data_IF_614792535218
#
_entry.id   IF_614792535218
#
_cell.length_a   1.000
_cell.length_b   1.000
_cell.length_c   1.000
_cell.angle_alpha   90.00
_cell.angle_beta   90.00
_cell.angle_gamma   90.00
#
_symmetry.space_group_name_H-M   'P 1'
#
loop_
_entity.id
_entity.type
_entity.pdbx_description
1 polymer ?
#
# COMPACT_ATOMS: atom_id res chain seq x y z
N UNK A 1 45.63 -19.42 29.83
CA UNK A 1 44.34 -19.44 29.03
C UNK A 1 42.88 -18.34 28.91
N UNK A 2 42.83 -17.92 27.93
CA UNK A 2 41.14 -17.83 27.62
C UNK A 2 40.48 -16.66 28.22
N UNK A 3 40.40 -15.30 27.37
CA UNK A 3 39.71 -14.36 27.41
C UNK A 3 38.13 -14.26 27.65
N UNK A 4 36.93 -13.93 28.24
CA UNK A 4 35.81 -13.47 28.00
C UNK A 4 35.50 -11.78 28.11
N UNK A 5 35.51 -11.76 27.07
CA UNK A 5 34.99 -9.94 27.21
C UNK A 5 33.55 -9.98 27.45
N UNK A 6 32.99 -9.15 27.97
CA UNK A 6 31.57 -9.14 28.19
C UNK A 6 30.87 -7.53 27.26
N UNK A 7 31.06 -7.80 25.70
CA UNK A 7 30.09 -7.31 24.94
C UNK A 7 28.91 -7.38 25.11
N UNK A 8 28.73 -5.89 26.10
CA UNK A 8 26.92 -5.72 26.22
C UNK A 8 26.77 -4.75 24.44
N UNK A 9 25.91 -5.96 24.33
CA UNK A 9 25.36 -5.24 22.58
C UNK A 9 25.14 -3.95 22.99
N UNK A 10 25.12 -2.70 22.68
CA UNK A 10 24.46 -1.50 22.65
C UNK A 10 24.70 -1.50 21.47
N UNK A 11 23.11 -1.19 20.95
CA UNK A 11 22.75 -1.27 19.28
C UNK A 11 21.97 -2.17 18.72
N UNK A 12 20.71 -2.43 19.79
CA UNK A 12 19.27 -2.53 18.78
C UNK A 12 18.70 -1.79 18.38
N UNK A 13 19.46 -0.80 17.55
CA UNK A 13 19.07 0.66 16.76
C UNK A 13 19.72 0.33 15.51
N UNK A 14 19.71 -0.51 14.62
CA UNK A 14 20.51 0.06 13.32
C UNK A 14 19.27 -1.11 12.25
N UNK A 15 18.15 -1.50 12.30
CA UNK A 15 17.03 -2.26 11.38
C UNK A 15 15.73 -1.13 11.21
N UNK A 16 15.63 -0.36 11.79
CA UNK A 16 14.36 0.37 10.91
C UNK A 16 14.80 1.31 10.00
N UNK A 17 14.96 0.62 9.02
CA UNK A 17 15.90 1.49 7.94
C UNK A 17 14.39 1.18 6.89
N UNK A 18 13.58 1.95 6.59
CA UNK A 18 13.04 2.17 5.34
C UNK A 18 11.48 1.34 4.72
N UNK A 19 11.04 0.78 5.78
CA UNK A 19 9.73 0.20 5.86
C UNK A 19 8.47 1.71 5.00
N UNK A 20 7.48 1.37 4.40
CA UNK A 20 6.77 2.51 4.11
C UNK A 20 5.66 3.06 5.13
N UNK A 21 5.22 3.71 5.58
CA UNK A 21 4.60 4.65 6.12
C UNK A 21 3.07 5.17 6.09
N UNK A 22 3.43 4.81 4.50
CA UNK A 22 1.99 6.00 3.72
C UNK A 22 1.27 4.84 2.70
N UNK A 23 0.45 4.34 3.03
CA UNK A 23 -0.48 3.74 1.75
C UNK A 23 -1.14 4.56 0.70
N UNK A 24 -0.76 4.43 -0.42
CA UNK A 24 -1.33 5.52 -1.51
C UNK A 24 -2.07 4.50 -2.32
N UNK A 25 -3.29 4.37 -2.14
CA UNK A 25 -4.25 3.11 -3.34
C UNK A 25 -4.78 4.12 -3.93
N UNK A 26 -4.63 3.35 -5.54
CA UNK A 26 -5.68 4.09 -6.59
C UNK A 26 -6.39 3.50 -6.83
N UNK A 27 -7.50 3.86 -7.06
CA UNK A 27 -8.69 3.21 -7.33
C UNK A 27 -8.93 3.52 -8.81
N UNK A 28 -9.31 2.56 -10.21
CA UNK A 28 -9.97 2.70 -11.28
C UNK A 28 -11.24 3.00 -11.68
N UNK A 29 -11.72 3.77 -12.65
CA UNK A 29 -12.82 3.83 -12.92
C UNK A 29 -14.07 3.06 -13.12
N UNK A 30 -15.15 3.19 -13.92
CA UNK A 30 -16.51 2.34 -14.16
C UNK A 30 -15.70 1.78 -15.73
N UNK A 31 -16.14 -0.09 -15.34
CA UNK A 31 -15.18 -1.16 -16.40
C UNK A 31 -13.66 -0.83 -16.40
N UNK A 32 -12.74 -0.28 -15.48
CA UNK A 32 -11.29 -0.31 -15.24
C UNK A 32 -11.14 -1.57 -14.40
N UNK A 33 -9.90 -1.66 -14.89
CA UNK A 33 -8.69 -2.34 -13.84
C UNK A 33 -7.60 -2.00 -13.24
N UNK A 34 -6.85 -2.56 -12.36
CA UNK A 34 -5.48 -2.46 -12.17
C UNK A 34 -4.45 -1.75 -12.93
N UNK A 35 -4.59 -2.37 -14.13
CA UNK A 35 -3.91 -2.37 -15.13
C UNK A 35 -3.90 -1.01 -15.77
N UNK A 36 -4.57 -0.14 -15.38
CA UNK A 36 -5.04 1.33 -15.83
C UNK A 36 -3.97 2.09 -15.30
N UNK A 37 -3.39 1.76 -14.44
CA UNK A 37 -2.46 2.15 -13.37
C UNK A 37 -0.92 1.87 -13.67
N UNK A 38 -0.59 1.18 -14.82
CA UNK A 38 0.41 0.69 -14.32
C UNK A 38 1.87 1.76 -15.01
N UNK A 39 1.48 2.58 -15.74
CA UNK A 39 2.52 4.19 -15.99
C UNK A 39 2.52 4.55 -14.76
N UNK A 40 1.56 5.25 -14.48
CA UNK A 40 1.27 5.96 -13.37
C UNK A 40 1.51 5.37 -12.30
N UNK A 41 1.79 4.49 -11.77
CA UNK A 41 2.43 3.62 -10.67
C UNK A 41 4.32 3.57 -10.56
N UNK A 42 4.35 3.38 -11.87
CA UNK A 42 6.26 3.44 -12.26
C UNK A 42 6.28 4.84 -11.99
N UNK A 43 5.58 6.28 -12.12
CA UNK A 43 5.89 7.18 -12.24
C UNK A 43 6.06 8.08 -10.60
N UNK A 44 4.99 7.39 -9.86
CA UNK A 44 4.69 7.86 -8.59
C UNK A 44 5.80 7.00 -7.83
N UNK A 45 6.24 5.60 -7.96
CA UNK A 45 7.24 5.10 -7.37
C UNK A 45 8.36 6.09 -7.85
N UNK A 46 8.75 6.68 -8.59
CA UNK A 46 10.21 7.28 -8.97
C UNK A 46 9.97 8.53 -8.18
N UNK A 47 8.72 9.20 -8.12
CA UNK A 47 8.49 10.52 -7.43
C UNK A 47 8.34 10.51 -5.86
N UNK A 48 7.78 9.72 -5.40
CA UNK A 48 7.70 9.51 -3.69
C UNK A 48 8.29 8.45 -3.15
N UNK A 49 8.93 7.88 -3.81
CA UNK A 49 10.16 6.96 -3.20
C UNK A 49 9.95 5.99 -2.16
N UNK A 50 10.27 5.49 -1.29
CA UNK A 50 10.46 4.03 -0.22
C UNK A 50 9.57 4.26 0.56
N UNK A 51 9.21 5.72 1.04
CA UNK A 51 7.96 5.73 2.15
C UNK A 51 6.50 5.93 1.60
N UNK A 52 6.40 5.13 0.63
CA UNK A 52 5.02 5.22 0.19
C UNK A 52 4.77 3.52 -0.35
N UNK A 53 3.79 2.76 -0.01
CA UNK A 53 2.78 1.47 -0.46
C UNK A 53 1.81 2.27 -1.93
N UNK A 54 2.66 2.10 -3.17
CA UNK A 54 1.34 2.08 -4.40
C UNK A 54 0.87 0.92 -4.28
N UNK A 55 -0.39 0.85 -3.94
CA UNK A 55 -1.47 -0.31 -4.37
C UNK A 55 -2.50 -0.26 -5.50
N UNK A 56 -2.41 -0.63 -6.90
CA UNK A 56 -3.64 -0.69 -7.73
C UNK A 56 -4.43 -1.56 -7.32
N UNK A 57 -5.92 -0.59 -6.77
CA UNK A 57 -7.02 -1.86 -5.91
C UNK A 57 -7.41 -2.45 -7.29
N UNK A 58 -8.12 -3.85 -7.07
CA UNK A 58 -8.43 -4.94 -8.14
C UNK A 58 -10.12 -5.05 -7.16
N UNK A 59 -10.73 -4.46 -6.03
CA UNK A 59 -11.89 -4.93 -5.69
C UNK A 59 -12.75 -4.97 -6.47
N UNK A 60 -12.83 -3.48 -7.95
CA UNK A 60 -14.30 -3.58 -8.27
C UNK A 60 -13.75 -3.78 -9.73
N UNK A 61 -12.85 -4.46 -10.34
CA UNK A 61 -12.16 -4.99 -11.79
C UNK A 61 -14.05 -5.33 -12.81
N UNK A 62 -14.09 -4.55 -13.49
CA UNK A 62 -14.65 -4.91 -14.83
C UNK A 62 -16.73 -4.48 -13.95
N UNK A 63 -17.20 -5.88 -14.16
CA UNK A 63 -18.53 -5.90 -14.52
C UNK A 63 -18.99 -5.57 -12.37
N UNK A 64 -18.22 -6.12 -11.99
CA UNK A 64 -18.05 -5.49 -10.39
C UNK A 64 -18.22 -4.03 -10.32
N UNK A 65 -17.94 -3.19 -10.94
CA UNK A 65 -18.15 -1.87 -10.56
C UNK A 65 -20.04 -1.24 -10.83
N UNK A 66 -20.72 -2.54 -11.34
CA UNK A 66 -22.11 -2.24 -11.82
C UNK A 66 -22.85 -2.57 -10.24
N UNK A 67 -22.10 -3.13 -9.30
CA UNK A 67 -23.34 -3.37 -7.88
C UNK A 67 -23.17 -2.30 -7.27
N UNK A 68 -23.40 -1.45 -7.39
CA UNK A 68 -23.43 0.17 -6.64
C UNK A 68 -22.76 0.51 -5.75
N UNK A 69 -22.09 1.58 -5.85
CA UNK A 69 -21.29 2.68 -4.97
C UNK A 69 -21.34 1.99 -3.44
N UNK A 70 -22.08 1.55 -3.07
CA UNK A 70 -22.59 0.93 -1.34
C UNK A 70 -21.44 -0.12 -1.92
N UNK A 71 -21.68 -0.96 -2.19
CA UNK A 71 -21.22 -2.50 -2.26
C UNK A 71 -19.67 -2.06 -2.85
N UNK A 72 -19.51 -1.72 -3.78
CA UNK A 72 -18.30 -1.46 -4.23
C UNK A 72 -17.36 -0.79 -3.28
N UNK A 73 -17.88 0.51 -2.45
CA UNK A 73 -16.91 0.57 -1.03
C UNK A 73 -16.65 -0.36 -0.21
N UNK A 74 -17.62 -0.76 0.08
CA UNK A 74 -17.49 -2.30 1.17
C UNK A 74 -15.98 -2.80 0.56
N UNK A 75 -16.02 -3.52 -0.56
CA UNK A 75 -15.17 -4.21 -0.90
C UNK A 75 -13.86 -3.71 -1.35
N UNK A 76 -13.52 -1.92 -1.44
CA UNK A 76 -12.50 -1.82 -0.88
C UNK A 76 -12.00 -1.37 0.01
N UNK A 77 -12.96 -1.20 0.91
CA UNK A 77 -12.44 -1.00 2.73
C UNK A 77 -12.12 -2.26 3.09
N UNK A 78 -12.30 -3.49 2.36
CA UNK A 78 -12.01 -4.87 3.00
C UNK A 78 -10.77 -5.34 1.93
N UNK A 79 -10.23 -4.78 1.16
CA UNK A 79 -9.00 -4.96 0.17
C UNK A 79 -8.13 -3.61 0.93
N UNK A 80 -8.55 -3.24 0.98
CA UNK A 80 -7.53 -2.11 1.99
C UNK A 80 -6.77 -2.69 3.16
N UNK A 81 -8.11 -2.71 3.98
CA UNK A 81 -7.98 -3.48 5.36
C UNK A 81 -6.92 -4.40 5.48
N UNK A 82 -6.89 -5.69 4.56
CA UNK A 82 -6.19 -6.67 4.27
C UNK A 82 -4.59 -6.60 3.96
N UNK A 83 -4.88 -5.40 2.99
CA UNK A 83 -3.38 -4.21 2.94
C UNK A 83 -2.75 -4.16 4.23
N UNK A 84 -3.38 -3.31 5.25
CA UNK A 84 -2.84 -2.47 6.19
C UNK A 84 -2.32 -3.44 7.07
N UNK A 85 -3.54 -4.70 7.25
CA UNK A 85 -2.86 -6.15 8.10
C UNK A 85 -1.91 -6.83 7.54
N UNK A 86 -1.53 -6.61 6.53
CA UNK A 86 0.14 -7.10 6.16
C UNK A 86 1.33 -6.48 6.46
N UNK A 87 0.78 -5.06 6.45
CA UNK A 87 1.99 -4.30 6.39
C UNK A 87 1.98 -3.14 7.59
N UNK A 88 2.15 -3.37 8.97
CA UNK A 88 2.53 -3.15 10.05
C UNK A 88 3.04 -1.62 10.31
N UNK A 89 4.15 -1.74 9.37
CA UNK A 89 4.47 -0.08 9.16
C UNK A 89 3.59 1.43 8.94
N UNK A 90 2.55 0.83 8.07
CA UNK A 90 1.67 2.19 7.81
C UNK A 90 1.15 2.46 8.60
N UNK A 91 1.46 3.87 8.49
CA UNK A 91 0.22 5.01 9.25
C UNK A 91 -0.86 6.21 8.84
N UNK A 92 -0.52 5.95 7.54
CA UNK A 92 -1.16 7.43 7.08
C UNK A 92 -1.87 6.18 5.19
N UNK A 93 -2.83 6.86 5.14
CA UNK A 93 -3.17 6.29 3.89
C UNK A 93 -4.12 7.61 2.85
N UNK A 94 -3.68 7.45 1.58
CA UNK A 94 -4.62 8.53 0.92
C UNK A 94 -5.34 7.56 -0.39
N UNK A 95 -6.15 8.37 -1.13
CA UNK A 95 -6.91 7.35 -2.32
C UNK A 95 -6.37 8.51 -3.32
N UNK A 96 -6.39 8.41 -4.47
CA UNK A 96 -6.13 8.28 -6.06
C UNK A 96 -7.24 7.67 -6.79
N UNK A 97 -8.11 8.22 -7.05
CA UNK A 97 -9.63 7.78 -7.59
C UNK A 97 -9.93 8.46 -9.03
N UNK A 98 -10.22 7.83 -10.37
CA UNK A 98 -10.29 7.86 -11.57
C UNK A 98 -11.96 7.60 -11.67
N UNK A 99 -12.70 9.20 -11.58
CA UNK A 99 -14.30 9.14 -11.81
C UNK A 99 -15.08 8.33 -11.14
N UNK A 100 -15.52 7.11 -11.20
CA UNK A 100 -16.58 6.26 -9.94
C UNK A 100 -16.04 5.80 -9.26
N UNK A 101 -14.32 5.61 -9.26
CA UNK A 101 -13.45 4.80 -8.17
C UNK A 101 -13.58 5.75 -7.09
#
# INVERSE_FOLDING_TARGET
>A
SIAIGNSESSVATAHVENEPDHLLVLVHGIMGSPSDWIYFEAELKKRLGRNFLIYASSANTFSKTFGGIDVAGKRLAEEVKQVVEKTESLRKISFLAHSLG
#
